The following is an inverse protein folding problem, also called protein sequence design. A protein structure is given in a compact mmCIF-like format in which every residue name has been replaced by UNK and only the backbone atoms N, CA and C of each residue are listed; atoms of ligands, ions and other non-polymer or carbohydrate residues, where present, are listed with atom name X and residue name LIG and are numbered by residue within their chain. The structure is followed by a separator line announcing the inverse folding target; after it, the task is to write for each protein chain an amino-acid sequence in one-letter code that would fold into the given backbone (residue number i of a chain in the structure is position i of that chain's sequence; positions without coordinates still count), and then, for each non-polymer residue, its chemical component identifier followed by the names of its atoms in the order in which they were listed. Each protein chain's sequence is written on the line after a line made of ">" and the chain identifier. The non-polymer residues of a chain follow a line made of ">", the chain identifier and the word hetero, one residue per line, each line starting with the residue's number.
data_IF_895904654054
#
_entry.id   IF_895904654054
#
_cell.length_a   1.000
_cell.length_b   1.000
_cell.length_c   1.000
_cell.angle_alpha   90.00
_cell.angle_beta   90.00
_cell.angle_gamma   90.00
#
_symmetry.space_group_name_H-M   'P 1'
#
loop_
_entity.id
_entity.type
_entity.pdbx_description
1 polymer ?
#
# COMPACT_ATOMS: atom_id res chain seq x y z
N UNK A 1 6.44 -31.77 21.96
CA UNK A 1 4.69 -31.80 21.79
C UNK A 1 3.93 -30.46 22.77
N UNK A 2 3.15 -29.77 22.32
CA UNK A 2 2.54 -28.49 22.59
C UNK A 2 2.68 -28.86 24.02
N UNK A 3 2.68 -27.96 24.94
CA UNK A 3 2.11 -27.99 26.54
C UNK A 3 0.55 -27.84 26.58
N UNK A 4 -0.10 -27.14 25.91
CA UNK A 4 -1.62 -26.36 25.54
C UNK A 4 -2.21 -27.15 24.02
N UNK A 5 -3.59 -27.51 25.01
CA UNK A 5 -4.24 -27.62 23.53
C UNK A 5 -4.57 -26.14 22.76
N UNK A 6 -4.49 -26.10 21.61
CA UNK A 6 -5.12 -25.18 20.50
C UNK A 6 -4.48 -25.42 19.26
N UNK A 7 -4.88 -25.15 18.25
CA UNK A 7 -4.27 -25.54 16.79
C UNK A 7 -5.01 -24.73 15.78
N UNK A 8 -4.04 -23.99 14.52
CA UNK A 8 -4.21 -23.40 13.56
C UNK A 8 -4.99 -24.73 12.73
N UNK A 9 -6.02 -24.24 11.81
CA UNK A 9 -6.38 -24.90 10.40
C UNK A 9 -5.76 -24.29 9.64
N UNK A 10 -4.69 -25.27 9.03
CA UNK A 10 -3.52 -24.54 7.59
C UNK A 10 -4.60 -25.57 6.25
N UNK A 11 -4.74 -24.93 5.28
CA UNK A 11 -4.92 -25.47 4.09
C UNK A 11 -3.62 -25.64 3.72
N UNK A 12 -3.37 -26.90 2.88
CA UNK A 12 -1.91 -26.62 1.95
C UNK A 12 -2.12 -27.01 0.36
N UNK A 13 -1.35 -27.10 0.02
CA UNK A 13 -0.78 -27.20 -1.45
C UNK A 13 -0.98 -28.73 -2.37
N UNK A 14 -0.59 -29.46 -1.28
CA UNK A 14 -0.25 -31.03 -1.76
C UNK A 14 -1.61 -31.63 -2.40
N UNK A 15 -2.78 -31.15 -2.23
CA UNK A 15 -3.52 -31.52 -3.12
C UNK A 15 -4.66 -32.32 -1.95
N UNK A 16 -5.77 -33.41 -2.38
CA UNK A 16 -6.36 -34.19 -2.20
C UNK A 16 -6.04 -35.40 -2.13
N UNK A 17 -5.47 -36.51 -1.85
CA UNK A 17 -4.93 -37.51 -1.71
C UNK A 17 -4.03 -38.22 -0.56
N UNK A 18 -3.65 -39.61 -0.81
CA UNK A 18 -2.46 -39.93 0.23
C UNK A 18 -0.96 -38.82 0.62
N UNK A 19 -0.54 -37.94 -0.17
CA UNK A 19 -0.15 -37.03 0.13
C UNK A 19 -0.66 -36.18 0.78
N UNK A 20 -2.07 -35.77 0.81
CA UNK A 20 -2.67 -34.66 1.48
C UNK A 20 -3.12 -34.79 3.15
N UNK A 21 -2.82 -33.73 3.86
CA UNK A 21 -2.88 -34.26 4.83
C UNK A 21 -4.58 -34.27 5.33
N UNK A 22 -4.44 -35.64 6.35
CA UNK A 22 -5.89 -35.70 6.11
C UNK A 22 -6.52 -36.44 4.69
N UNK A 23 -6.00 -36.42 3.92
CA UNK A 23 -6.66 -36.65 2.48
C UNK A 23 -7.49 -35.70 1.63
N UNK A 24 -8.22 -34.22 2.58
CA UNK A 24 -8.67 -33.29 2.11
C UNK A 24 -7.63 -32.04 1.63
N UNK A 25 -6.48 -31.77 2.55
CA UNK A 25 -5.49 -30.86 1.82
C UNK A 25 -5.84 -30.21 3.14
N UNK A 26 -6.02 -30.70 4.51
CA UNK A 26 -5.74 -29.59 5.47
C UNK A 26 -4.96 -30.38 6.90
N UNK A 27 -4.66 -29.67 8.04
CA UNK A 27 -3.85 -30.04 8.78
C UNK A 27 -3.77 -29.45 10.16
N UNK A 28 -3.85 -29.65 11.22
CA UNK A 28 -3.79 -28.99 12.35
C UNK A 28 -2.18 -28.60 13.00
N UNK A 29 -1.51 -27.25 12.94
CA UNK A 29 -0.73 -26.94 13.52
C UNK A 29 -1.07 -26.26 15.00
N UNK A 30 -0.25 -26.29 16.33
CA UNK A 30 -0.31 -26.17 17.16
C UNK A 30 -0.09 -24.32 17.08
N UNK A 31 -0.83 -24.10 18.41
CA UNK A 31 -0.78 -22.63 18.14
C UNK A 31 0.84 -22.03 19.09
N UNK A 32 2.02 -22.97 19.19
CA UNK A 32 3.26 -22.87 19.96
C UNK A 32 3.87 -23.32 18.99
N UNK A 33 3.58 -23.35 17.33
CA UNK A 33 4.62 -23.46 16.74
C UNK A 33 5.30 -22.08 16.30
N UNK A 34 6.60 -22.28 16.62
CA UNK A 34 7.41 -20.57 16.96
C UNK A 34 7.81 -19.86 15.14
N UNK A 35 7.40 -20.98 14.30
CA UNK A 35 8.34 -20.53 13.14
C UNK A 35 7.65 -19.74 12.25
N UNK A 36 5.78 -19.86 12.38
CA UNK A 36 5.00 -18.96 12.05
C UNK A 36 5.20 -17.06 12.79
N UNK A 37 6.09 -16.48 12.38
CA UNK A 37 5.97 -15.60 12.37
C UNK A 37 5.60 -13.94 11.59
N UNK A 38 4.88 -14.36 9.96
CA UNK A 38 4.80 -13.08 9.42
C UNK A 38 3.26 -13.55 8.73
N UNK A 39 2.39 -13.05 9.23
CA UNK A 39 0.86 -13.23 8.59
C UNK A 39 0.62 -12.55 7.70
N UNK A 40 0.04 -12.34 6.55
CA UNK A 40 -0.53 -11.71 5.82
C UNK A 40 -1.94 -11.90 5.35
N UNK A 41 -2.81 -10.68 5.12
CA UNK A 41 -4.25 -11.16 5.51
C UNK A 41 -4.77 -10.28 4.23
N UNK A 42 -5.20 -11.09 3.36
CA UNK A 42 -5.92 -9.76 1.89
C UNK A 42 -7.21 -9.70 1.62
N UNK A 43 -7.60 -8.63 2.16
CA UNK A 43 -9.01 -7.57 2.23
C UNK A 43 -9.39 -7.34 1.21
N UNK A 44 -10.11 -7.77 0.18
CA UNK A 44 -10.54 -8.18 -1.30
C UNK A 44 -12.20 -7.22 -0.75
N UNK A 45 -11.79 -5.52 -1.06
CA UNK A 45 -12.90 -4.41 -1.49
C UNK A 45 -13.72 -5.43 -3.35
N UNK A 46 -14.63 -4.73 -3.31
CA UNK A 46 -15.36 -4.98 -4.38
C UNK A 46 -15.20 -3.58 -5.29
N UNK A 47 -14.26 -3.48 -6.37
CA UNK A 47 -14.10 -2.55 -7.05
C UNK A 47 -14.55 -2.81 -8.40
N UNK A 48 -15.06 -1.35 -9.10
CA UNK A 48 -15.33 -1.64 -10.60
C UNK A 48 -14.46 -2.49 -11.33
N UNK A 49 -14.67 -3.52 -12.17
CA UNK A 49 -13.61 -4.12 -12.80
C UNK A 49 -12.89 -3.37 -13.79
N UNK A 50 -13.27 -1.81 -14.05
CA UNK A 50 -12.71 -1.32 -15.44
C UNK A 50 -12.21 0.34 -14.85
N UNK A 51 -11.08 0.25 -13.69
CA UNK A 51 -10.46 1.43 -13.15
C UNK A 51 -9.33 1.06 -14.03
N UNK A 52 -8.07 2.31 -14.47
CA UNK A 52 -7.04 2.36 -14.72
C UNK A 52 -6.20 2.42 -13.73
N UNK A 53 -5.13 1.59 -13.60
CA UNK A 53 -4.17 1.43 -12.32
C UNK A 53 -2.86 2.75 -13.44
N UNK A 54 -2.68 3.86 -12.38
CA UNK A 54 -1.09 4.21 -13.05
C UNK A 54 -0.40 3.89 -11.68
N UNK A 55 0.94 3.19 -12.03
CA UNK A 55 1.81 2.77 -11.33
C UNK A 55 3.32 2.57 -12.00
N UNK A 56 4.41 2.46 -10.82
CA UNK A 56 5.92 2.35 -10.93
C UNK A 56 5.99 1.21 -10.45
N UNK A 57 5.34 0.83 -9.20
CA UNK A 57 6.27 0.04 -8.81
C UNK A 57 5.16 -1.82 -8.64
N UNK A 58 5.38 -2.88 -10.35
CA UNK A 58 4.62 -3.53 -10.24
C UNK A 58 5.04 -4.96 -9.06
N UNK A 59 6.14 -4.75 -8.78
CA UNK A 59 6.52 -5.73 -7.56
C UNK A 59 6.44 -5.03 -6.16
N UNK A 60 5.79 -4.05 -5.94
CA UNK A 60 5.27 -3.85 -4.57
C UNK A 60 6.39 -3.25 -3.75
N UNK A 61 6.32 -3.52 -2.23
CA UNK A 61 7.01 -2.76 -1.27
C UNK A 61 7.96 -3.52 -1.27
N UNK A 62 9.14 -3.10 -2.12
CA UNK A 62 10.65 -4.28 -2.03
C UNK A 62 11.40 -3.64 -0.79
N UNK A 63 11.36 -2.36 -0.32
CA UNK A 63 12.09 -2.25 1.29
C UNK A 63 11.74 -0.33 1.50
N UNK A 64 11.57 -0.05 2.88
CA UNK A 64 11.53 1.26 3.14
C UNK A 64 12.34 2.27 3.00
N UNK A 65 12.34 3.73 2.49
CA UNK A 65 12.80 4.90 2.75
C UNK A 65 12.36 5.85 3.71
N UNK A 66 13.25 6.78 4.15
CA UNK A 66 13.04 7.52 5.57
C UNK A 66 14.26 8.30 5.08
N UNK A 67 13.38 9.88 6.14
CA UNK A 67 14.89 10.48 5.96
C UNK A 67 15.14 11.44 7.47
N UNK A 68 15.49 10.05 8.39
CA UNK A 68 15.61 10.60 9.88
C UNK A 68 14.55 10.86 10.72
N UNK A 69 13.60 10.68 10.08
CA UNK A 69 12.03 11.11 10.89
C UNK A 69 10.98 9.99 10.23
N UNK A 70 10.05 10.02 11.48
CA UNK A 70 9.10 9.15 11.50
C UNK A 70 8.12 10.12 10.74
N UNK A 71 7.71 11.29 9.93
CA UNK A 71 7.50 11.55 8.71
C UNK A 71 8.24 11.83 7.84
N UNK A 72 7.70 11.75 6.14
CA UNK A 72 8.44 11.93 4.98
C UNK A 72 6.78 11.90 4.06
N UNK A 73 7.27 13.05 3.03
CA UNK A 73 6.62 13.61 1.99
C UNK A 73 7.36 12.42 0.68
N UNK A 74 6.15 11.97 0.24
CA UNK A 74 6.64 11.10 -0.95
C UNK A 74 5.75 11.43 -2.37
N UNK A 75 6.31 11.33 -3.50
CA UNK A 75 5.44 11.62 -5.04
C UNK A 75 5.67 10.50 -6.10
N UNK A 76 4.43 10.51 -6.64
CA UNK A 76 4.59 9.75 -8.17
C UNK A 76 4.06 10.85 -9.26
N UNK A 77 5.01 10.98 -9.98
CA UNK A 77 3.96 11.91 -11.43
C UNK A 77 4.01 10.87 -12.43
N UNK A 78 2.70 11.29 -12.91
CA UNK A 78 1.98 10.59 -13.73
C UNK A 78 1.43 11.28 -15.67
N UNK A 79 1.63 10.54 -16.27
CA UNK A 79 1.11 10.89 -17.08
C UNK A 79 -0.24 10.27 -17.82
N UNK A 80 -1.77 11.40 -17.75
CA UNK A 80 -2.73 10.54 -18.38
C UNK A 80 -2.91 9.71 -19.30
N UNK A 81 -2.97 9.01 -19.64
CA UNK A 81 -3.26 7.79 -20.87
C UNK A 81 -4.58 7.88 -21.69
N UNK A 82 -5.40 8.22 -21.16
CA UNK A 82 -6.52 9.25 -21.85
C UNK A 82 -7.36 9.39 -20.65
N UNK A 83 -8.49 11.05 -20.98
CA UNK A 83 -9.29 11.42 -19.93
C UNK A 83 -10.03 10.22 -19.12
N UNK A 84 -10.14 10.52 -17.77
CA UNK A 84 -10.91 9.92 -16.91
C UNK A 84 -10.68 10.72 -15.55
N UNK A 85 -11.38 10.57 -14.29
CA UNK A 85 -11.31 10.58 -13.01
C UNK A 85 -10.55 9.70 -12.49
N UNK A 86 -9.62 10.44 -11.52
CA UNK A 86 -9.18 10.15 -10.50
C UNK A 86 -9.48 9.76 -9.28
N UNK A 87 -9.85 8.93 -8.74
CA UNK A 87 -10.90 8.50 -7.37
C UNK A 87 -9.98 8.01 -5.72
N UNK A 88 -9.07 7.06 -6.66
CA UNK A 88 -8.70 6.65 -5.15
C UNK A 88 -6.74 7.05 -5.75
N UNK A 89 -6.28 6.96 -4.31
CA UNK A 89 -4.61 6.95 -4.48
C UNK A 89 -4.37 5.76 -3.14
N UNK A 90 -3.11 4.90 -3.66
CA UNK A 90 -2.56 3.76 -2.46
C UNK A 90 -1.20 4.17 -2.31
N UNK A 91 -1.32 3.73 -1.32
CA UNK A 91 0.62 3.60 -0.72
C UNK A 91 0.59 2.36 0.19
N UNK A 92 2.00 2.19 1.52
CA UNK A 92 2.16 1.25 1.99
C UNK A 92 2.21 1.75 3.54
N UNK A 93 1.41 1.42 4.66
CA UNK A 93 1.62 2.13 5.78
C UNK A 93 2.24 0.43 6.71
N UNK A 94 3.84 1.23 7.09
CA UNK A 94 4.42 0.24 7.46
C UNK A 94 4.35 0.05 9.02
N UNK A 95 3.38 0.89 9.83
CA UNK A 95 3.15 0.71 11.07
C UNK A 95 1.84 0.99 11.32
N UNK A 96 1.23 0.25 12.29
CA UNK A 96 -0.20 0.60 12.73
C UNK A 96 -0.25 2.48 13.93
N UNK A 97 -0.94 2.74 13.36
CA UNK A 97 -1.29 4.33 13.69
C UNK A 97 -0.51 5.09 12.73
N UNK A 98 -0.09 5.13 11.80
CA UNK A 98 0.50 5.75 10.74
C UNK A 98 -0.53 6.38 10.09
N UNK A 99 -0.43 7.83 10.59
CA UNK A 99 -0.94 8.76 9.62
C UNK A 99 -0.47 9.25 8.48
N UNK A 100 -1.85 9.42 7.66
CA UNK A 100 -1.49 9.77 6.25
C UNK A 100 -2.50 11.31 5.51
N UNK A 101 -1.73 12.15 4.64
CA UNK A 101 -2.86 12.72 3.64
C UNK A 101 -2.28 12.40 2.34
N UNK A 102 -2.72 11.99 1.52
CA UNK A 102 -2.80 12.01 -0.01
C UNK A 102 -3.52 12.74 -0.60
N UNK A 103 -2.43 13.39 -1.37
CA UNK A 103 -3.64 14.40 -2.30
C UNK A 103 -3.19 13.72 -4.34
N UNK A 104 -3.97 13.73 -4.84
CA UNK A 104 -3.83 13.85 -5.96
C UNK A 104 -3.45 15.65 -6.54
N UNK A 105 -2.69 16.05 -7.25
CA UNK A 105 -2.32 17.44 -8.03
C UNK A 105 -2.27 17.33 -9.36
N UNK A 106 -2.77 18.59 -10.24
CA UNK A 106 -2.94 18.79 -11.21
C UNK A 106 -2.30 20.01 -11.57
N UNK A 107 -1.59 20.42 -12.84
CA UNK A 107 -1.06 21.98 -13.25
C UNK A 107 0.22 22.25 -12.51
N UNK A 108 0.97 20.92 -12.40
CA UNK A 108 2.09 20.89 -12.01
C UNK A 108 3.34 21.82 -12.51
N UNK A 109 3.72 22.17 -11.61
CA UNK A 109 4.66 23.38 -12.34
C UNK A 109 6.20 22.64 -12.01
N UNK A 110 7.03 23.44 -12.94
CA UNK A 110 8.30 22.37 -13.08
C UNK A 110 9.37 21.97 -12.21
N UNK A 111 9.53 20.77 -11.74
CA UNK A 111 10.48 20.18 -11.01
C UNK A 111 9.42 19.71 -9.95
N UNK A 112 8.45 20.12 -9.28
CA UNK A 112 7.48 20.15 -8.66
C UNK A 112 6.58 18.91 -8.81
N UNK A 113 6.16 18.23 -7.98
CA UNK A 113 5.02 17.60 -7.96
C UNK A 113 3.30 17.95 -7.16
N UNK A 114 3.92 19.33 -6.66
CA UNK A 114 2.31 19.84 -6.45
C UNK A 114 1.48 20.65 -7.04
N UNK A 115 0.40 21.22 -6.85
CA UNK A 115 -0.53 21.78 -7.76
C UNK A 115 -1.67 22.21 -7.09
N UNK A 116 -2.73 22.32 -7.81
CA UNK A 116 -4.49 22.42 -7.08
C UNK A 116 -4.91 21.00 -7.24
N UNK A 117 -5.52 20.52 -6.60
CA UNK A 117 -6.75 19.36 -6.50
C UNK A 117 -7.12 18.70 -4.97
N UNK A 118 -7.68 17.86 -5.02
CA UNK A 118 -7.73 16.97 -3.65
C UNK A 118 -7.27 16.15 -3.23
N UNK A 119 -7.82 16.02 -1.71
CA UNK A 119 -6.67 15.18 -0.92
C UNK A 119 -7.53 14.69 -0.10
N UNK A 120 -7.07 13.39 0.87
CA UNK A 120 -7.90 12.90 1.85
C UNK A 120 -6.82 12.31 2.71
N UNK A 121 -7.35 12.34 4.20
CA UNK A 121 -6.21 12.04 5.12
C UNK A 121 -6.87 11.05 6.13
N UNK A 122 -6.27 10.36 7.26
CA UNK A 122 -6.89 9.48 8.29
C UNK A 122 -5.66 8.95 8.93
N UNK A 123 -5.79 7.82 9.30
CA UNK A 123 -4.77 7.09 10.28
C UNK A 123 -5.16 5.68 10.10
N UNK A 124 -4.66 4.41 9.90
CA UNK A 124 -4.08 3.13 9.53
C UNK A 124 -4.17 2.24 11.41
N UNK A 125 -5.01 1.89 10.89
CA UNK A 125 -5.33 0.81 12.08
C UNK A 125 -4.07 -0.32 12.56
N UNK A 126 -3.92 -1.34 11.22
CA UNK A 126 -2.97 -2.18 10.30
C UNK A 126 -1.99 -1.28 9.82
N UNK A 127 -0.28 -2.02 9.47
CA UNK A 127 0.20 -2.06 8.25
C UNK A 127 -0.12 -2.80 7.10
N UNK A 128 0.06 -2.43 6.26
CA UNK A 128 -0.11 -2.94 4.30
C UNK A 128 -0.84 -1.76 3.70
N UNK A 129 -0.92 -2.85 2.93
CA UNK A 129 -1.86 -2.06 1.64
C UNK A 129 -2.76 -0.53 1.92
N UNK A 130 -2.69 0.56 1.29
CA UNK A 130 -4.07 1.20 2.01
C UNK A 130 -4.78 1.82 0.65
N UNK A 131 -5.49 2.40 0.75
CA UNK A 131 -6.62 2.44 -0.52
C UNK A 131 -7.57 3.85 -0.22
N UNK A 132 -7.10 4.82 -0.09
CA UNK A 132 -8.52 5.86 0.63
C UNK A 132 -8.88 6.45 -1.07
N UNK A 133 -10.36 6.39 -0.67
CA UNK A 133 -11.29 6.72 -2.14
C UNK A 133 -10.77 8.46 -1.56
N UNK A 134 -11.03 9.41 -2.70
CA UNK A 134 -11.23 10.95 -2.40
C UNK A 134 -12.11 11.10 -2.21
N UNK A 135 -12.40 12.70 -1.60
CA UNK A 135 -13.51 12.79 -1.57
C UNK A 135 -14.59 13.41 -2.60
N UNK A 136 -13.63 13.98 -3.48
CA UNK A 136 -14.00 14.54 -4.40
C UNK A 136 -13.13 13.86 -5.82
N UNK A 137 -13.44 13.14 -7.03
CA UNK A 137 -12.31 12.90 -8.16
C UNK A 137 -11.79 14.09 -8.68
N UNK A 138 -10.95 13.50 -9.35
CA UNK A 138 -9.80 14.73 -9.85
C UNK A 138 -10.10 14.13 -11.17
N UNK A 139 -10.19 15.44 -12.06
CA UNK A 139 -10.30 14.94 -13.79
C UNK A 139 -8.65 15.03 -14.12
N UNK A 140 -8.35 14.22 -15.20
CA UNK A 140 -7.38 14.76 -15.92
C UNK A 140 -7.32 14.12 -17.69
N UNK A 141 -6.83 15.44 -18.06
CA UNK A 141 -6.74 15.07 -20.02
C UNK A 141 -5.74 13.79 -20.44
N UNK A 142 -6.23 13.66 -21.36
CA UNK A 142 -4.67 12.12 -21.72
C UNK A 142 -4.07 13.13 -22.11
N UNK A 143 -2.78 12.74 -21.66
CA UNK A 143 -1.26 13.70 -22.22
C UNK A 143 -1.01 14.48 -21.12
N UNK A 144 -2.09 14.68 -19.99
CA UNK A 144 -1.92 15.56 -18.71
C UNK A 144 -1.18 15.11 -17.60
N UNK A 145 -0.19 15.70 -17.01
CA UNK A 145 0.94 15.06 -16.41
C UNK A 145 -0.25 15.77 -14.97
N UNK A 146 -0.22 14.44 -13.70
CA UNK A 146 -0.60 14.76 -12.47
C UNK A 146 0.21 14.21 -11.49
N UNK A 147 0.03 14.22 -10.23
CA UNK A 147 0.92 13.46 -9.17
C UNK A 147 0.12 13.08 -8.04
N UNK A 148 0.29 12.16 -7.35
CA UNK A 148 -0.02 11.56 -5.98
C UNK A 148 1.19 12.05 -5.54
N UNK A 149 1.03 12.82 -4.31
CA UNK A 149 1.67 13.35 -3.01
C UNK A 149 0.97 12.89 -2.04
N UNK A 150 1.57 12.12 -0.91
CA UNK A 150 1.80 11.49 0.13
C UNK A 150 2.39 12.28 1.23
N UNK A 151 1.89 12.51 2.41
CA UNK A 151 2.65 12.60 3.71
C UNK A 151 2.10 11.42 4.37
N UNK A 152 3.57 11.04 5.30
CA UNK A 152 2.82 9.68 6.13
C UNK A 152 4.12 10.53 7.51
N UNK A 153 3.14 10.04 8.57
CA UNK A 153 3.87 9.76 9.94
C UNK A 153 3.85 8.27 10.27
N UNK A 154 5.01 7.44 10.86
CA UNK A 154 4.68 6.39 11.17
C UNK A 154 5.56 6.05 12.50
N UNK A 155 4.71 5.92 13.56
CA UNK A 155 4.87 5.83 14.75
C UNK A 155 5.93 4.68 15.51
N UNK A 156 6.83 5.23 15.53
CA UNK A 156 8.59 4.19 16.38
C UNK A 156 9.10 3.93 14.88
N UNK A 157 8.97 4.71 14.03
CA UNK A 157 9.82 3.87 12.48
C UNK A 157 10.36 5.60 11.88
N UNK A 158 11.76 5.52 11.28
CA UNK A 158 12.14 6.19 10.99
C UNK A 158 12.13 6.22 8.83
N UNK A 159 11.28 5.20 8.60
CA UNK A 159 11.37 4.50 7.48
C UNK A 159 9.92 4.60 6.79
N UNK A 160 9.20 5.68 6.63
CA UNK A 160 7.53 5.91 6.68
C UNK A 160 7.74 5.47 4.98
N UNK A 161 8.26 5.58 3.75
CA UNK A 161 7.69 5.76 2.49
C UNK A 161 8.07 4.24 2.08
N UNK A 162 7.15 3.13 1.28
CA UNK A 162 7.68 2.21 0.64
C UNK A 162 7.96 2.72 -1.12
N UNK A 163 9.12 1.38 -1.15
CA UNK A 163 9.70 2.05 -2.58
C UNK A 163 10.29 0.45 -3.17
N UNK A 164 9.79 0.17 -4.53
CA UNK A 164 10.51 -1.17 -5.43
C UNK A 164 11.62 -0.06 -5.94
N UNK A 165 12.82 -0.99 -5.95
CA UNK A 165 13.74 -0.97 -6.44
C UNK A 165 14.59 -2.35 -6.97
N UNK A 166 15.57 -2.46 -8.11
CA UNK A 166 16.18 -3.66 -8.31
C UNK A 166 17.24 -4.22 -7.36
N UNK A 167 16.67 -5.14 -6.60
CA UNK A 167 17.45 -6.60 -5.79
C UNK A 167 17.82 -7.35 -6.46
N UNK A 168 19.44 -7.56 -6.44
CA UNK A 168 19.53 -8.80 -6.82
C UNK A 168 18.99 -10.44 -5.89
N UNK A 169 18.33 -11.50 -6.85
CA UNK A 169 17.58 -12.45 -6.70
C UNK A 169 16.51 -12.37 -5.87
N UNK A 170 15.74 -10.92 -6.24
CA UNK A 170 14.90 -10.51 -5.63
C UNK A 170 13.62 -10.05 -5.98
N UNK A 171 14.39 -8.59 -6.97
CA UNK A 171 13.79 -7.70 -7.32
C UNK A 171 14.63 -7.27 -8.69
N UNK A 172 15.04 -8.28 -9.62
CA UNK A 172 15.85 -7.89 -10.24
C UNK A 172 15.07 -7.62 -11.92
N UNK A 173 14.03 -8.07 -11.57
CA UNK A 173 13.23 -7.11 -13.26
C UNK A 173 12.31 -5.04 -12.60
N UNK A 174 13.11 -4.62 -12.03
CA UNK A 174 12.38 -3.29 -11.53
C UNK A 174 13.50 -2.82 -12.59
N UNK A 175 13.04 -1.59 -12.68
CA UNK A 175 13.63 -0.60 -13.51
C UNK A 175 13.91 0.39 -12.88
N UNK A 176 14.65 1.29 -13.41
CA UNK A 176 15.62 2.67 -12.31
C UNK A 176 14.96 3.83 -12.85
N UNK A 177 14.52 4.52 -11.95
CA UNK A 177 13.52 5.81 -11.90
C UNK A 177 13.65 7.06 -12.95
N UNK A 178 13.43 7.38 -14.19
CA UNK A 178 13.55 8.13 -14.71
C UNK A 178 13.23 9.69 -14.40
N UNK A 179 13.20 9.80 -13.30
CA UNK A 179 11.86 11.11 -12.53
C UNK A 179 11.10 11.20 -12.60
N UNK A 180 10.13 10.35 -12.04
CA UNK A 180 8.91 10.00 -11.95
C UNK A 180 8.69 9.97 -10.01
N UNK A 181 9.81 9.72 -9.42
CA UNK A 181 9.27 9.33 -8.36
C UNK A 181 9.74 10.54 -7.46
N UNK A 182 9.52 11.26 -6.28
CA UNK A 182 10.29 12.01 -5.68
C UNK A 182 10.05 11.97 -4.27
N UNK A 183 10.77 12.36 -3.39
CA UNK A 183 10.54 12.81 -2.13
C UNK A 183 10.84 13.96 -1.58
N UNK A 184 10.61 14.42 -0.59
CA UNK A 184 10.63 15.46 1.00
C UNK A 184 10.72 15.24 2.40
N UNK A 185 11.46 16.10 3.05
CA UNK A 185 11.32 16.28 4.16
C UNK A 185 10.26 16.90 4.81
N UNK A 186 9.69 18.34 4.36
CA UNK A 186 9.04 19.13 4.49
C UNK A 186 7.91 19.75 3.37
N UNK A 187 7.77 18.95 2.56
CA UNK A 187 6.57 18.89 1.29
C UNK A 187 6.72 20.27 0.49
N UNK A 188 7.89 20.90 0.65
CA UNK A 188 8.21 21.94 -0.25
C UNK A 188 9.00 21.53 -1.34
N UNK A 189 10.26 21.13 -1.11
CA UNK A 189 11.56 21.08 -1.76
C UNK A 189 11.71 19.77 -1.88
N UNK A 190 11.68 19.34 -2.91
CA UNK A 190 11.48 17.81 -3.88
C UNK A 190 12.67 17.73 -4.26
N UNK A 191 13.23 16.13 -4.07
CA UNK A 191 14.25 15.20 -4.91
C UNK A 191 13.64 14.11 -5.92
N UNK A 192 14.26 14.03 -6.35
CA UNK A 192 14.77 12.54 -7.18
C UNK A 192 14.96 11.52 -6.67
N UNK A 193 14.05 10.58 -6.50
CA UNK A 193 14.47 9.17 -6.10
C UNK A 193 15.75 8.48 -7.08
N UNK A 194 15.63 8.57 -8.03
CA UNK A 194 16.82 8.65 -8.65
C UNK A 194 16.93 6.62 -9.24
N UNK A 195 18.49 6.44 -9.37
CA UNK A 195 18.27 4.82 -9.35
C UNK A 195 17.98 4.41 -8.00
N UNK A 196 17.83 5.28 -6.35
CA UNK A 196 16.73 4.08 -5.56
C UNK A 196 15.67 3.50 -5.83
N UNK A 197 15.23 3.94 -7.44
CA UNK A 197 13.77 3.04 -7.60
C UNK A 197 12.74 4.00 -7.90
N UNK A 198 11.28 3.45 -7.50
CA UNK A 198 9.96 4.27 -7.69
C UNK A 198 8.84 4.21 -6.31
N UNK A 199 9.04 4.82 -5.80
CA UNK A 199 7.94 5.28 -4.76
C UNK A 199 6.81 4.31 -4.84
N UNK A 200 6.05 3.30 -4.10
CA UNK A 200 5.04 2.17 -3.86
C UNK A 200 4.00 3.52 -3.48
N UNK A 201 3.44 4.14 -4.82
CA UNK A 201 2.49 5.07 -4.65
C UNK A 201 1.62 5.18 -5.94
N UNK A 202 0.58 4.45 -5.99
CA UNK A 202 -0.80 4.68 -7.07
C UNK A 202 -1.61 4.88 -7.51
N UNK A 203 -2.36 5.65 -8.46
CA UNK A 203 -3.52 6.36 -8.72
C UNK A 203 -4.35 5.58 -9.60
N UNK A 204 -5.49 5.54 -9.16
CA UNK A 204 -7.00 4.67 -9.87
C UNK A 204 -7.92 5.53 -10.51
N UNK A 205 -7.86 5.33 -11.75
CA UNK A 205 -9.09 6.15 -12.38
C UNK A 205 -9.91 5.34 -13.02
N UNK A 206 -11.06 5.83 -12.12
CA UNK A 206 -12.59 5.30 -12.71
C UNK A 206 -13.01 6.15 -13.79
N UNK A 207 -13.34 4.95 -14.75
CA UNK A 207 -14.38 5.30 -16.33
C UNK A 207 -14.80 6.41 -16.44
N UNK A 208 -15.29 7.87 -16.90
CA UNK A 208 -16.48 8.59 -17.18
C UNK A 208 -17.42 7.84 -16.94
N UNK A 209 -18.56 7.81 -16.26
CA UNK A 209 -19.64 7.66 -16.35
C UNK A 209 -20.26 8.09 -17.29
N UNK A 210 -20.65 8.37 -18.28
CA UNK A 210 -21.86 9.01 -19.22
C UNK A 210 -23.32 9.12 -18.60
N UNK A 211 -23.54 10.11 -18.32
CA UNK A 211 -24.57 10.09 -17.29
C UNK A 211 -25.87 9.59 -17.96
N UNK A 212 -26.27 8.35 -16.82
CA UNK A 212 -27.89 7.99 -16.79
C UNK A 212 -27.57 7.48 -15.30
N UNK A 213 -28.74 8.15 -14.55
CA UNK A 213 -29.45 7.45 -13.56
C UNK A 213 -29.04 7.86 -12.01
N UNK A 214 -29.79 8.98 -11.77
CA UNK A 214 -29.76 8.96 -9.79
C UNK A 214 -29.97 7.70 -9.19
N UNK A 215 -29.99 7.53 -8.75
CA UNK A 215 -29.25 6.32 -7.61
C UNK A 215 -29.07 6.61 -6.40
N UNK A 216 -29.30 6.92 -4.89
CA UNK A 216 -28.59 7.36 -4.09
C UNK A 216 -28.35 6.01 -3.26
N UNK A 217 -27.42 5.48 -2.77
CA UNK A 217 -26.65 4.99 -1.26
C UNK A 217 -25.45 5.28 -1.02
N UNK A 218 -24.88 6.33 0.04
CA UNK A 218 -25.87 6.45 1.08
C UNK A 218 -25.65 5.15 1.98
N UNK A 219 -24.09 5.63 2.49
CA UNK A 219 -23.52 4.84 3.74
C UNK A 219 -22.70 3.16 3.93
N UNK A 220 -21.62 2.98 4.47
CA UNK A 220 -21.16 1.80 4.59
C UNK A 220 -19.78 2.35 4.60
N UNK A 221 -19.31 2.87 5.98
CA UNK A 221 -17.50 2.29 6.53
C UNK A 221 -18.35 1.11 6.70
N UNK A 222 -17.94 -0.17 6.29
CA UNK A 222 -17.42 -1.27 6.91
C UNK A 222 -16.29 -1.41 7.68
N UNK A 223 -16.22 -0.86 8.84
CA UNK A 223 -15.45 -1.52 9.62
C UNK A 223 -15.31 -2.84 9.79
N UNK A 224 -14.03 -3.38 8.91
CA UNK A 224 -13.83 -4.86 9.32
C UNK A 224 -13.20 -4.67 10.55
N UNK A 225 -13.60 -5.48 11.22
CA UNK A 225 -12.78 -5.99 12.38
C UNK A 225 -11.41 -6.79 11.77
N UNK A 226 -10.62 -6.47 12.41
CA UNK A 226 -8.82 -7.13 11.95
C UNK A 226 -9.19 -7.70 12.93
N UNK A 227 -9.58 -9.29 12.83
CA UNK A 227 -8.89 -10.37 13.84
C UNK A 227 -7.58 -10.54 13.78
N UNK A 228 -6.32 -9.20 14.12
CA UNK A 228 -5.04 -9.39 14.58
C UNK A 228 -5.20 -10.84 15.77
N UNK A 229 -4.11 -11.87 15.36
CA UNK A 229 -3.86 -12.55 16.05
C UNK A 229 -1.97 -12.00 16.73
N UNK A 230 -1.83 -11.76 17.97
CA UNK A 230 -0.73 -11.55 18.64
C UNK A 230 0.11 -12.64 18.72
N UNK A 231 1.15 -12.80 18.28
CA UNK A 231 2.31 -13.46 18.80
C UNK A 231 2.92 -12.90 19.46
N UNK A 232 2.90 -13.07 21.02
CA UNK A 232 3.71 -12.99 22.02
C UNK A 232 5.23 -13.35 21.78
N UNK A 233 6.18 -12.54 21.34
CA UNK A 233 7.87 -12.50 21.59
C UNK A 233 7.84 -11.98 22.79
N UNK A 234 8.53 -13.76 23.30
CA UNK A 234 8.83 -12.91 25.27
C UNK A 234 10.29 -12.77 25.12
N UNK A 235 10.79 -11.47 25.44
CA UNK A 235 12.38 -10.53 25.74
C UNK A 235 13.11 -11.95 26.31
N UNK A 236 13.94 -12.56 25.59
CA UNK A 236 15.30 -13.06 26.31
C UNK A 236 16.09 -12.53 27.23
N UNK A 237 16.17 -12.69 28.30
CA UNK A 237 16.96 -12.62 29.37
C UNK A 237 18.50 -13.03 29.29
N UNK A 238 19.37 -11.68 28.93
CA UNK A 238 20.90 -12.00 29.08
C UNK A 238 21.18 -12.42 30.63
N UNK A 239 21.56 -13.55 30.95
CA UNK A 239 22.31 -13.84 32.20
C UNK A 239 24.08 -13.37 31.97
N UNK A 240 24.08 -12.82 33.12
CA UNK A 240 25.80 -12.38 33.16
C UNK A 240 27.02 -12.91 31.90
#
# INVERSE_FOLDING_TARGET
>A
MPDNNGAWLIRNSYGSGPCGAHGDGYFYVSYEEGSFSDACVFVAGWYAAAEDVYEYDPLGSVRSFGLESETACGANVFTAKRGGRISAASFWANAPGTSYEAAVETGLAEGSPRGTAASVSGVTELPGYMRPELPSPVYVMAGEKFSVVLKLTTPGYNFPLAYEYAADDYSEKAVNNPGKSLYSADGEIWEIMGERGYLCIKAYCAPERDGVGCGGFGGGMAALAAVAFFAASRAGRKRF
#
